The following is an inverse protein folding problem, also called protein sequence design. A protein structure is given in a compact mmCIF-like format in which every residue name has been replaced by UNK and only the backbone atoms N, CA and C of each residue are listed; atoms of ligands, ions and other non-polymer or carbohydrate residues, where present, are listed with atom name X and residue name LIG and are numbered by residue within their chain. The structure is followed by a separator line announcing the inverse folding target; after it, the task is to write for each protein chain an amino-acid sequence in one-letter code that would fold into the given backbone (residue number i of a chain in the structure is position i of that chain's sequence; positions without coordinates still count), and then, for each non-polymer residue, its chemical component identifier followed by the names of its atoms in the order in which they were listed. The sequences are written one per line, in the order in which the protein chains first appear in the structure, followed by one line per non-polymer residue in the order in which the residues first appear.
data_IF_222479892120
#
_entry.id   IF_222479892120
#
_cell.length_a   1.000
_cell.length_b   1.000
_cell.length_c   1.000
_cell.angle_alpha   90.00
_cell.angle_beta   90.00
_cell.angle_gamma   90.00
#
_symmetry.space_group_name_H-M   'P 1'
#
loop_
_entity.id
_entity.type
_entity.pdbx_description
1 polymer ?
#
# COMPACT_ATOMS: atom_id res chain seq x y z
N UNK A 1 -22.17 56.49 -32.72
CA UNK A 1 -22.95 55.41 -32.71
C UNK A 1 -21.56 53.96 -32.56
N UNK A 2 -20.42 54.26 -33.05
CA UNK A 2 -19.32 53.64 -32.85
C UNK A 2 -18.61 53.20 -31.89
N UNK A 3 -18.80 54.31 -30.93
CA UNK A 3 -17.96 54.25 -29.71
C UNK A 3 -19.00 53.57 -28.79
N UNK A 4 -19.86 53.40 -28.33
CA UNK A 4 -20.66 52.83 -27.35
C UNK A 4 -21.07 51.43 -27.72
N UNK A 5 -20.64 50.59 -28.76
CA UNK A 5 -20.25 49.14 -29.36
C UNK A 5 -18.75 48.86 -28.98
N UNK A 6 -18.31 49.30 -29.06
CA UNK A 6 -17.02 49.18 -28.39
C UNK A 6 -17.00 49.06 -26.90
N UNK A 7 -17.24 49.77 -25.84
CA UNK A 7 -17.67 49.92 -24.41
C UNK A 7 -17.96 48.29 -23.82
N UNK A 8 -19.32 48.09 -24.91
CA UNK A 8 -20.42 47.08 -24.48
C UNK A 8 -19.60 45.55 -24.67
N UNK A 9 -18.72 45.54 -25.97
CA UNK A 9 -18.04 44.67 -26.17
C UNK A 9 -16.82 44.29 -24.90
N UNK A 10 -16.25 45.22 -24.60
CA UNK A 10 -14.91 45.18 -23.52
C UNK A 10 -15.66 44.91 -22.04
N UNK A 11 -17.10 44.88 -22.03
CA UNK A 11 -17.73 44.75 -20.95
C UNK A 11 -18.15 43.53 -21.20
N UNK A 12 -18.60 42.78 -21.81
CA UNK A 12 -18.95 41.29 -22.17
C UNK A 12 -17.89 40.19 -21.72
N UNK A 13 -16.33 41.11 -22.51
CA UNK A 13 -15.27 39.96 -22.40
C UNK A 13 -14.50 39.88 -21.20
N UNK A 14 -15.17 41.00 -20.28
CA UNK A 14 -14.44 40.95 -18.96
C UNK A 14 -15.49 40.58 -17.93
N UNK A 15 -16.42 40.45 -18.52
CA UNK A 15 -17.44 39.27 -17.63
C UNK A 15 -17.47 37.52 -17.93
N UNK A 16 -16.78 37.44 -18.95
CA UNK A 16 -16.41 35.85 -19.66
C UNK A 16 -15.27 35.63 -18.80
N UNK A 17 -14.52 36.50 -18.79
CA UNK A 17 -12.87 36.57 -17.81
C UNK A 17 -13.29 36.13 -16.34
N UNK A 18 -14.48 36.40 -15.72
CA UNK A 18 -14.33 36.19 -14.73
C UNK A 18 -15.07 34.51 -14.08
N UNK A 19 -15.34 33.80 -14.88
CA UNK A 19 -16.10 32.75 -15.04
C UNK A 19 -15.19 31.54 -15.42
N UNK A 20 -13.89 31.67 -15.21
CA UNK A 20 -13.08 30.66 -15.22
C UNK A 20 -12.02 30.67 -13.73
N UNK A 21 -12.73 30.96 -12.87
CA UNK A 21 -12.31 30.48 -11.83
C UNK A 21 -12.68 29.35 -11.44
N UNK A 22 -11.54 27.91 -12.22
CA UNK A 22 -11.95 26.79 -11.80
C UNK A 22 -11.88 26.20 -10.65
N UNK A 23 -13.59 25.57 -10.23
CA UNK A 23 -13.38 24.96 -8.60
C UNK A 23 -12.45 23.69 -8.87
N UNK A 24 -11.37 24.41 -7.99
CA UNK A 24 -10.54 23.80 -7.53
C UNK A 24 -11.30 22.33 -6.51
N UNK A 25 -11.40 21.76 -7.62
CA UNK A 25 -11.93 20.22 -6.98
C UNK A 25 -10.96 19.67 -5.85
N UNK A 26 -11.52 20.25 -4.35
CA UNK A 26 -10.57 19.60 -3.16
C UNK A 26 -10.35 18.29 -3.33
N UNK A 27 -9.26 17.46 -3.44
CA UNK A 27 -9.19 16.17 -3.57
C UNK A 27 -9.42 15.46 -2.43
N UNK A 28 -10.68 14.92 -2.57
CA UNK A 28 -11.10 13.96 -1.07
C UNK A 28 -9.93 12.93 -0.73
N UNK A 29 -9.41 12.61 0.47
CA UNK A 29 -8.46 11.64 0.58
C UNK A 29 -9.19 10.69 2.25
N UNK A 30 -9.37 9.42 2.03
CA UNK A 30 -9.28 9.00 2.87
C UNK A 30 -8.51 8.19 3.96
N UNK A 31 -8.66 8.28 5.27
CA UNK A 31 -7.08 7.52 6.12
C UNK A 31 -7.91 6.83 6.75
N UNK A 32 -7.64 5.67 6.81
CA UNK A 32 -8.30 4.15 7.70
C UNK A 32 -6.88 3.67 8.32
N UNK A 33 -7.50 3.63 9.55
CA UNK A 33 -6.46 2.93 10.65
C UNK A 33 -6.56 1.47 10.36
N UNK A 34 -5.24 0.58 10.43
CA UNK A 34 -4.81 -0.79 10.37
C UNK A 34 -4.11 -0.64 11.56
N UNK A 35 -4.44 -1.00 12.80
CA UNK A 35 -3.44 -0.87 14.07
C UNK A 35 -4.10 -2.11 14.88
N UNK A 36 -2.74 -2.08 15.52
CA UNK A 36 -2.59 -3.14 16.49
C UNK A 36 -3.04 -4.61 15.82
N UNK A 37 -3.91 -5.67 16.87
CA UNK A 37 -4.40 -6.91 16.12
C UNK A 37 -4.96 -7.09 15.22
N UNK A 38 -5.30 -7.81 13.54
CA UNK A 38 -5.70 -7.93 12.85
C UNK A 38 -6.87 -9.20 13.18
N UNK A 39 -8.45 -8.88 13.74
CA UNK A 39 -8.76 -9.39 13.80
C UNK A 39 -10.65 -9.54 13.38
N UNK A 40 -11.21 -10.18 13.34
CA UNK A 40 -12.73 -9.99 12.21
C UNK A 40 -13.58 -8.66 12.46
N UNK A 41 -12.96 -7.60 13.14
CA UNK A 41 -13.46 -6.36 13.20
C UNK A 41 -13.03 -5.87 12.24
N UNK A 42 -11.72 -5.72 11.70
CA UNK A 42 -11.13 -4.77 11.04
C UNK A 42 -11.80 -4.84 9.35
N UNK A 43 -11.65 -6.03 9.21
CA UNK A 43 -12.45 -6.27 7.49
C UNK A 43 -13.69 -5.57 7.40
N UNK A 44 -14.46 -5.07 8.05
CA UNK A 44 -16.00 -4.45 8.32
C UNK A 44 -15.40 -3.34 8.01
N UNK A 45 -14.59 -2.54 8.97
CA UNK A 45 -14.44 -1.07 8.67
C UNK A 45 -13.76 -0.52 7.64
N UNK A 46 -12.85 -1.61 6.98
CA UNK A 46 -12.54 -1.32 6.09
C UNK A 46 -13.29 -1.38 4.68
N UNK A 47 -14.29 -2.31 4.74
CA UNK A 47 -15.12 -2.40 3.76
C UNK A 47 -15.90 -0.85 3.65
N UNK A 48 -16.70 -0.79 4.84
CA UNK A 48 -17.56 0.45 5.35
C UNK A 48 -16.32 2.02 4.50
N UNK A 49 -15.41 1.99 5.34
CA UNK A 49 -14.49 3.03 4.14
C UNK A 49 -14.02 3.00 2.78
N UNK A 50 -14.14 1.57 2.58
CA UNK A 50 -14.15 1.77 0.54
C UNK A 50 -15.56 2.50 0.49
N UNK A 51 -16.54 1.86 0.87
CA UNK A 51 -17.86 2.43 0.03
C UNK A 51 -18.34 3.67 0.55
N UNK A 52 -17.99 4.57 1.83
CA UNK A 52 -18.10 5.63 1.84
C UNK A 52 -17.21 6.60 1.04
N UNK A 53 -15.91 6.09 0.55
CA UNK A 53 -14.91 6.92 -0.36
C UNK A 53 -15.45 6.93 -1.55
N UNK A 54 -15.64 5.47 -2.10
CA UNK A 54 -16.51 5.63 -3.69
C UNK A 54 -17.15 6.19 -3.73
N UNK A 55 -18.40 6.49 -2.31
CA UNK A 55 -20.42 7.37 -2.85
C UNK A 55 -19.14 8.68 -2.61
N UNK A 56 -18.55 9.43 -2.10
CA UNK A 56 -17.78 10.46 -2.04
C UNK A 56 -16.86 10.93 -2.94
N UNK A 57 -16.70 10.34 -3.98
CA UNK A 57 -15.93 9.81 -4.98
C UNK A 57 -14.58 10.58 -4.63
N UNK A 58 -13.71 9.87 -3.86
CA UNK A 58 -12.60 10.33 -3.14
C UNK A 58 -11.17 9.59 -4.12
N UNK A 59 -10.28 10.60 -4.12
CA UNK A 59 -8.89 10.29 -4.46
C UNK A 59 -8.42 9.25 -4.99
N UNK A 60 -8.14 9.45 -3.24
CA UNK A 60 -7.10 8.37 -2.73
C UNK A 60 -7.46 8.15 -1.09
N UNK A 61 -7.34 6.64 -1.14
CA UNK A 61 -7.38 6.05 0.38
C UNK A 61 -6.00 5.83 0.70
N UNK A 62 -5.79 6.42 2.02
CA UNK A 62 -4.38 5.70 3.16
C UNK A 62 -4.81 4.83 3.79
N UNK A 63 -4.31 3.59 3.97
CA UNK A 63 -4.10 2.71 4.99
C UNK A 63 -3.24 2.98 5.91
N UNK A 64 -3.43 3.63 7.26
CA UNK A 64 -2.47 3.90 8.20
C UNK A 64 -2.19 2.68 9.06
N UNK A 65 -1.10 1.90 8.83
CA UNK A 65 -0.53 0.73 9.04
C UNK A 65 0.24 0.44 10.45
N UNK A 66 0.66 -0.42 11.28
CA UNK A 66 1.06 -0.28 12.64
C UNK A 66 0.55 -1.70 13.49
N UNK A 67 0.90 -2.56 12.79
CA UNK A 67 0.25 -4.24 12.87
C UNK A 67 1.61 -4.95 13.01
N UNK A 68 1.56 -6.33 14.44
CA UNK A 68 2.53 -7.35 14.69
C UNK A 68 1.45 -8.47 13.27
N UNK A 69 -0.13 -7.66 12.73
CA UNK A 69 -0.49 -8.87 11.69
C UNK A 69 -1.56 -9.56 12.65
N UNK A 70 -2.38 -10.99 12.18
CA UNK A 70 -3.32 -11.35 13.40
C UNK A 70 -4.13 -12.49 12.48
N UNK A 71 -5.09 -12.36 12.22
CA UNK A 71 -6.25 -13.55 11.49
C UNK A 71 -5.88 -13.70 9.92
N UNK A 72 -5.51 -15.11 9.30
CA UNK A 72 -5.03 -15.12 7.91
C UNK A 72 -6.69 -14.65 7.50
N UNK A 73 -7.51 -14.94 7.82
CA UNK A 73 -8.62 -14.97 7.27
C UNK A 73 -9.66 -13.59 7.30
N UNK A 74 -8.99 -12.65 7.82
CA UNK A 74 -9.47 -10.95 7.85
C UNK A 74 -8.29 -10.53 7.24
N UNK A 75 -7.41 -11.05 6.90
CA UNK A 75 -5.86 -10.21 6.41
C UNK A 75 -6.59 -10.60 4.69
N UNK A 76 -6.83 -11.87 4.69
CA UNK A 76 -7.57 -12.07 2.81
C UNK A 76 -8.40 -11.38 3.00
N UNK A 77 -9.52 -11.40 3.62
CA UNK A 77 -11.04 -10.23 3.37
C UNK A 77 -10.70 -8.86 2.95
N UNK A 78 -9.89 -8.18 3.86
CA UNK A 78 -8.70 -7.01 3.53
C UNK A 78 -8.51 -6.72 2.37
N UNK A 79 -7.83 -7.54 2.40
CA UNK A 79 -7.07 -7.65 1.07
C UNK A 79 -7.61 -7.40 -0.44
N UNK A 80 -8.48 -8.52 -0.32
CA UNK A 80 -9.68 -8.53 -1.30
C UNK A 80 -10.96 -7.13 -1.59
N UNK A 81 -10.79 -6.75 -0.28
CA UNK A 81 -11.85 -5.44 -0.51
C UNK A 81 -10.66 -4.40 -1.15
N UNK A 82 -9.14 -4.34 -0.81
CA UNK A 82 -8.48 -3.00 -1.32
C UNK A 82 -8.06 -3.91 -2.70
N UNK A 83 -7.88 -4.61 -2.78
CA UNK A 83 -7.53 -5.21 -4.49
C UNK A 83 -8.61 -4.90 -5.78
N UNK A 84 -10.34 -4.66 -4.96
CA UNK A 84 -11.94 -4.47 -5.17
C UNK A 84 -11.68 -2.97 -5.89
N UNK A 85 -11.18 -1.69 -5.29
CA UNK A 85 -11.78 -0.68 -5.53
C UNK A 85 -10.74 -0.01 -6.41
N UNK A 86 -11.71 0.79 -7.19
CA UNK A 86 -10.65 1.72 -8.66
C UNK A 86 -10.37 2.75 -8.20
N UNK A 87 -10.28 2.82 -6.46
CA UNK A 87 -10.05 4.39 -6.01
C UNK A 87 -8.02 3.83 -5.86
N UNK A 88 -7.23 4.74 -6.01
CA UNK A 88 -5.67 4.60 -5.59
C UNK A 88 -6.04 4.34 -4.15
N UNK A 89 -5.06 3.02 -3.81
CA UNK A 89 -4.70 3.09 -2.70
C UNK A 89 -3.12 3.12 -2.46
N UNK A 90 -3.06 3.55 -0.79
CA UNK A 90 -1.41 3.87 -0.75
C UNK A 90 -1.64 2.79 0.79
N UNK A 91 -0.43 2.23 1.14
CA UNK A 91 -0.34 1.38 2.19
C UNK A 91 0.84 2.51 3.29
N UNK A 92 0.67 3.20 4.11
CA UNK A 92 1.60 4.07 4.66
C UNK A 92 1.76 3.40 6.03
N UNK A 93 3.25 2.87 6.25
CA UNK A 93 3.42 1.84 7.10
C UNK A 93 4.19 2.76 7.96
N UNK A 94 3.21 3.10 9.31
CA UNK A 94 3.99 3.95 10.10
C UNK A 94 5.10 3.27 10.88
N UNK A 95 5.16 2.27 11.66
CA UNK A 95 5.88 1.54 12.46
C UNK A 95 6.24 0.18 12.19
N UNK A 96 5.12 -0.15 11.65
CA UNK A 96 5.43 -2.27 10.82
C UNK A 96 4.11 -2.88 10.35
N UNK A 97 4.59 -2.87 9.61
CA UNK A 97 3.11 -3.92 8.51
C UNK A 97 4.25 -5.52 8.81
N UNK A 98 4.15 -6.09 10.13
CA UNK A 98 4.34 -7.66 10.42
C UNK A 98 3.40 -8.52 9.46
N UNK A 99 3.18 -10.02 9.27
CA UNK A 99 2.46 -10.78 8.98
C UNK A 99 1.42 -10.47 8.05
N UNK A 100 -0.09 -10.67 8.95
CA UNK A 100 -1.16 -10.05 7.74
C UNK A 100 -0.76 -8.43 7.50
N UNK A 101 0.14 -7.56 8.17
CA UNK A 101 0.25 -6.17 7.51
C UNK A 101 0.70 -6.18 6.64
N UNK A 102 1.99 -7.08 6.28
CA UNK A 102 2.33 -7.13 5.17
C UNK A 102 1.61 -7.55 3.85
N UNK A 103 0.82 -8.74 4.27
CA UNK A 103 -0.46 -8.81 2.96
C UNK A 103 -0.99 -7.55 2.30
N UNK A 104 -1.51 -7.02 3.62
CA UNK A 104 -2.33 -6.19 3.58
C UNK A 104 -1.80 -4.74 3.01
N UNK A 105 -0.60 -4.32 3.24
CA UNK A 105 0.39 -3.59 2.21
C UNK A 105 0.42 -3.88 1.34
N UNK A 106 1.18 -4.80 0.79
CA UNK A 106 1.10 -5.50 -0.52
C UNK A 106 -0.05 -5.11 -1.34
N UNK A 107 -1.56 -5.05 -1.02
CA UNK A 107 -2.41 -4.85 -1.69
C UNK A 107 -2.89 -3.92 -2.29
N UNK A 108 -2.45 -2.78 -1.82
CA UNK A 108 -2.01 -1.25 -2.15
C UNK A 108 -1.06 -0.97 -3.65
N UNK A 109 -1.86 0.08 -4.06
CA UNK A 109 -1.28 0.41 -5.47
C UNK A 109 0.17 1.04 -4.95
N UNK A 110 0.63 1.52 -3.93
CA UNK A 110 1.79 2.23 -3.79
C UNK A 110 1.97 2.30 -1.91
N UNK A 111 3.40 2.06 -1.54
CA UNK A 111 3.54 1.77 -0.16
C UNK A 111 4.73 2.33 0.04
N UNK A 112 4.12 3.91 1.29
CA UNK A 112 5.64 4.73 1.85
C UNK A 112 5.51 4.05 3.49
N UNK A 113 6.66 4.53 3.76
CA UNK A 113 7.59 3.63 5.03
C UNK A 113 7.63 4.98 6.00
N UNK A 114 8.13 5.08 7.55
CA UNK A 114 8.57 6.00 7.92
C UNK A 114 10.26 5.40 7.89
N UNK A 115 11.02 6.04 8.49
CA UNK A 115 12.26 5.47 8.89
C UNK A 115 12.52 4.78 10.00
N UNK A 116 13.14 3.94 9.72
CA UNK A 116 13.11 2.31 11.14
C UNK A 116 11.54 1.59 10.84
N UNK A 117 10.97 1.81 10.34
CA UNK A 117 9.87 0.87 9.88
C UNK A 117 10.30 -0.38 9.56
N UNK A 118 9.11 -1.54 9.43
CA UNK A 118 10.11 -2.52 8.90
C UNK A 118 8.53 -3.70 7.94
N UNK A 119 8.66 -4.40 7.33
CA UNK A 119 7.56 -5.01 6.62
C UNK A 119 8.11 -6.58 6.62
N UNK A 120 7.28 -7.36 6.25
CA UNK A 120 7.73 -8.91 6.43
C UNK A 120 7.22 -9.86 7.37
N UNK A 121 8.05 -11.20 7.49
CA UNK A 121 7.44 -12.21 8.50
C UNK A 121 6.45 -12.61 8.81
N UNK A 122 5.57 -13.25 7.44
CA UNK A 122 4.84 -13.92 6.90
C UNK A 122 4.09 -15.21 7.18
N UNK A 123 5.16 -16.41 7.75
CA UNK A 123 4.68 -17.52 7.96
C UNK A 123 3.45 -17.71 8.94
N UNK A 124 2.77 -18.46 8.22
CA UNK A 124 1.91 -18.96 8.90
C UNK A 124 1.75 -19.68 10.27
N UNK A 125 1.39 -19.05 11.02
CA UNK A 125 1.53 -19.79 12.78
C UNK A 125 -0.11 -19.73 13.05
N UNK A 126 -0.37 -21.02 14.64
CA UNK A 126 -1.49 -21.02 15.42
C UNK A 126 -1.21 -19.71 16.48
N UNK A 127 -1.86 -19.98 17.31
CA UNK A 127 -2.32 -19.68 18.92
C UNK A 127 -1.38 -19.63 19.69
N UNK A 128 -0.17 -20.86 19.68
CA UNK A 128 0.90 -21.09 20.45
C UNK A 128 2.01 -20.54 19.79
N UNK A 129 2.06 -19.91 18.76
CA UNK A 129 3.23 -19.62 17.29
C UNK A 129 4.10 -20.54 16.85
N UNK A 130 3.39 -22.09 17.37
CA UNK A 130 3.63 -23.14 16.02
C UNK A 130 3.38 -22.82 14.54
N UNK A 131 4.37 -23.32 13.74
CA UNK A 131 4.07 -23.38 12.16
C UNK A 131 3.18 -23.64 11.88
N UNK A 132 1.99 -23.68 11.06
CA UNK A 132 0.88 -24.12 10.59
C UNK A 132 2.12 -25.54 9.23
N UNK A 133 0.63 -26.26 8.78
CA UNK A 133 1.23 -27.05 7.61
C UNK A 133 1.75 -26.70 6.07
N UNK A 134 2.30 -27.20 5.94
CA UNK A 134 2.65 -27.18 4.52
C UNK A 134 1.81 -26.46 3.56
N UNK A 135 -0.08 -26.65 4.16
CA UNK A 135 -0.61 -26.32 2.71
C UNK A 135 -0.50 -25.33 3.08
N UNK A 136 -0.76 -24.48 4.30
CA UNK A 136 -1.00 -23.08 5.00
C UNK A 136 0.21 -22.56 4.64
N UNK A 137 1.25 -22.98 4.56
CA UNK A 137 2.58 -22.05 4.06
C UNK A 137 2.61 -22.26 2.43
N UNK A 138 2.18 -22.95 2.14
CA UNK A 138 2.31 -22.84 -0.03
C UNK A 138 0.84 -21.99 0.10
N UNK A 139 -0.36 -22.16 0.78
CA UNK A 139 -1.21 -21.20 0.33
C UNK A 139 -0.51 -19.57 0.48
N UNK A 140 -0.72 -19.02 1.62
CA UNK A 140 0.30 -17.93 1.88
C UNK A 140 1.26 -17.43 1.04
N UNK A 141 2.37 -18.09 0.99
CA UNK A 141 3.44 -18.42 0.02
C UNK A 141 2.95 -17.95 -1.29
N UNK A 142 2.17 -18.09 -2.12
CA UNK A 142 1.47 -18.16 -3.38
C UNK A 142 0.70 -16.67 -3.58
N UNK A 143 -0.18 -16.67 -3.00
CA UNK A 143 -0.84 -15.62 -1.71
C UNK A 143 -0.40 -14.41 -1.80
N UNK A 144 1.16 -14.28 -0.85
CA UNK A 144 1.70 -12.74 -0.64
C UNK A 144 2.48 -12.61 -2.45
N UNK A 145 2.79 -13.66 -3.33
CA UNK A 145 3.61 -13.68 -4.43
C UNK A 145 2.39 -12.98 -5.37
N UNK A 146 1.47 -13.43 -5.49
CA UNK A 146 0.40 -12.96 -6.61
C UNK A 146 -0.14 -11.42 -6.38
N UNK A 147 -0.08 -11.66 -5.04
CA UNK A 147 -0.55 -10.16 -4.50
C UNK A 147 0.54 -8.85 -4.77
N UNK A 148 2.04 -9.28 -4.60
CA UNK A 148 2.83 -8.56 -5.01
C UNK A 148 2.94 -8.02 -6.32
N UNK A 149 3.40 -9.53 -7.23
CA UNK A 149 2.94 -9.44 -8.68
C UNK A 149 1.51 -8.16 -8.98
N UNK A 150 0.18 -8.65 -8.67
CA UNK A 150 -0.80 -7.61 -9.07
C UNK A 150 -0.20 -5.86 -8.97
N UNK A 151 0.16 -5.80 -8.05
CA UNK A 151 0.47 -4.87 -7.45
C UNK A 151 1.96 -3.53 -7.95
N UNK A 152 2.58 -4.59 -8.65
CA UNK A 152 3.84 -4.37 -9.45
C UNK A 152 4.88 -4.27 -8.46
N UNK A 153 4.39 -4.82 -7.46
CA UNK A 153 6.07 -5.30 -6.47
C UNK A 153 6.53 -6.31 -6.59
N UNK A 154 8.03 -6.91 -6.01
CA UNK A 154 8.92 -8.13 -6.15
C UNK A 154 7.93 -9.33 -5.19
N UNK A 155 7.81 -10.26 -6.51
CA UNK A 155 6.92 -11.61 -5.89
C UNK A 155 7.91 -12.35 -5.05
N UNK A 156 9.38 -12.67 -5.73
CA UNK A 156 10.39 -13.56 -4.85
C UNK A 156 10.39 -12.73 -3.35
N UNK A 157 10.72 -11.57 -3.63
CA UNK A 157 10.99 -11.31 -1.83
C UNK A 157 9.32 -11.47 -1.26
N UNK A 158 8.00 -11.36 -1.37
CA UNK A 158 6.90 -11.89 -0.89
C UNK A 158 6.76 -12.96 -1.07
N UNK A 159 7.23 -13.58 -1.42
CA UNK A 159 7.66 -15.51 -1.10
C UNK A 159 8.35 -15.81 0.07
N UNK A 160 10.01 -14.74 0.13
CA UNK A 160 10.90 -14.92 1.23
C UNK A 160 10.32 -14.33 2.70
N UNK A 161 9.24 -13.54 2.53
CA UNK A 161 8.42 -13.14 3.79
C UNK A 161 7.78 -14.81 4.79
N UNK A 162 7.55 -15.45 3.75
CA UNK A 162 6.48 -16.82 4.16
C UNK A 162 7.31 -17.88 4.12
N UNK A 163 8.47 -18.24 3.22
CA UNK A 163 8.98 -19.20 3.39
C UNK A 163 10.66 -18.99 3.86
N UNK A 164 11.11 -19.60 4.42
CA UNK A 164 12.02 -19.86 5.42
C UNK A 164 13.04 -20.52 4.65
N UNK A 165 12.22 -21.68 3.88
CA UNK A 165 13.61 -22.81 3.23
C UNK A 165 13.68 -21.91 1.53
N UNK A 166 13.20 -20.47 1.29
CA UNK A 166 13.97 -19.97 -0.04
C UNK A 166 15.17 -19.38 0.20
N UNK A 167 16.43 -19.55 -0.81
CA UNK A 167 17.71 -19.00 -0.39
C UNK A 167 17.75 -18.06 -1.98
N UNK A 168 18.18 -16.98 -1.87
CA UNK A 168 18.33 -15.87 -3.00
C UNK A 168 20.07 -15.24 -2.99
N UNK A 169 20.50 -15.49 -4.39
CA UNK A 169 21.91 -14.97 -4.75
C UNK A 169 21.56 -13.78 -5.73
N UNK A 170 20.76 -13.59 -6.10
CA UNK A 170 20.29 -12.82 -7.16
C UNK A 170 18.55 -12.77 -7.65
N UNK A 171 18.06 -11.49 -7.57
CA UNK A 171 17.15 -10.89 -7.50
C UNK A 171 16.66 -10.06 -8.89
N UNK A 172 16.00 -10.28 -9.65
CA UNK A 172 15.59 -9.52 -10.81
C UNK A 172 14.22 -8.30 -10.89
N UNK A 173 14.73 -6.94 -10.83
CA UNK A 173 14.00 -5.72 -10.20
C UNK A 173 14.08 -4.74 -11.35
N UNK A 174 12.77 -4.24 -11.28
CA UNK A 174 12.63 -3.38 -12.81
C UNK A 174 13.44 -4.31 -13.91
N UNK A 175 13.69 -5.15 -14.19
CA UNK A 175 14.74 -5.87 -15.30
C UNK A 175 16.01 -5.70 -15.50
N UNK A 176 16.60 -5.36 -13.96
CA UNK A 176 18.24 -5.06 -13.68
C UNK A 176 18.38 -6.17 -12.60
N UNK A 177 19.39 -7.17 -12.57
CA UNK A 177 19.46 -8.56 -11.92
C UNK A 177 20.53 -7.49 -10.91
N UNK A 178 20.10 -7.86 -9.54
CA UNK A 178 20.64 -6.80 -8.33
C UNK A 178 21.03 -8.67 -7.19
N UNK A 179 22.38 -8.15 -7.30
CA UNK A 179 23.01 -9.37 -5.73
C UNK A 179 22.37 -8.77 -4.63
N UNK A 180 21.69 -9.79 -4.19
CA UNK A 180 21.42 -9.43 -2.70
C UNK A 180 22.66 -10.57 -1.47
N UNK A 181 22.79 -9.40 -0.84
CA UNK A 181 23.96 -9.85 0.60
C UNK A 181 23.87 -9.53 1.61
N UNK A 182 22.81 -8.36 1.75
CA UNK A 182 22.05 -7.18 2.82
C UNK A 182 20.92 -8.19 3.49
N UNK A 183 20.00 -8.90 3.66
CA UNK A 183 19.14 -9.18 4.01
C UNK A 183 19.36 -10.77 4.10
N UNK A 184 19.01 -11.03 5.68
CA UNK A 184 19.07 -12.10 5.94
C UNK A 184 18.22 -13.01 6.12
N UNK A 185 16.88 -12.90 5.70
CA UNK A 185 16.23 -13.54 5.07
C UNK A 185 16.51 -14.33 3.42
N UNK A 186 17.31 -13.85 3.03
CA UNK A 186 18.22 -14.35 1.67
C UNK A 186 18.34 -15.97 2.00
N UNK A 187 19.02 -16.45 2.79
CA UNK A 187 19.37 -17.51 3.28
C UNK A 187 18.25 -18.63 3.81
N UNK A 188 18.85 -19.79 3.60
CA UNK A 188 17.85 -20.91 4.22
C UNK A 188 17.82 -20.79 5.71
N UNK A 189 16.47 -20.86 6.41
CA UNK A 189 16.30 -20.97 7.68
C UNK A 189 15.76 -19.43 8.54
N UNK A 190 15.63 -18.54 7.26
CA UNK A 190 15.55 -17.06 7.23
C UNK A 190 14.01 -16.62 6.86
N UNK A 191 13.30 -16.10 7.35
CA UNK A 191 12.48 -14.97 6.71
C UNK A 191 12.57 -13.46 6.53
N UNK A 192 12.39 -12.97 5.74
CA UNK A 192 12.26 -11.87 4.90
C UNK A 192 12.17 -10.97 5.83
N UNK A 193 12.02 -9.88 6.50
CA UNK A 193 11.88 -8.50 7.43
C UNK A 193 12.53 -7.51 6.84
N UNK A 194 12.08 -6.58 6.15
CA UNK A 194 12.90 -5.47 5.40
C UNK A 194 12.49 -4.29 6.43
N UNK A 195 14.05 -3.36 6.85
CA UNK A 195 13.43 -2.18 6.73
C UNK A 195 12.90 -1.52 5.55
N UNK A 196 12.20 0.00 6.04
CA UNK A 196 12.26 0.97 4.73
C UNK A 196 13.13 1.21 3.84
N UNK A 197 14.77 1.20 3.94
CA UNK A 197 15.55 1.42 2.87
C UNK A 197 15.51 -0.03 2.17
N UNK A 198 15.57 -1.58 2.47
CA UNK A 198 15.59 -2.35 2.03
C UNK A 198 14.81 -2.82 1.39
N UNK A 199 13.27 -2.25 1.78
CA UNK A 199 11.98 -2.27 1.09
C UNK A 199 11.92 -1.56 -0.10
N UNK A 200 12.74 -0.58 -0.24
CA UNK A 200 12.76 0.47 -1.66
C UNK A 200 13.57 -0.23 -2.51
N UNK A 201 15.21 -0.56 -2.11
CA UNK A 201 16.00 -1.43 -2.78
C UNK A 201 15.51 -2.60 -3.43
N UNK A 202 14.59 -3.27 -2.94
CA UNK A 202 14.71 -5.17 -3.19
C UNK A 202 12.29 -4.32 -4.05
N UNK A 203 12.11 -3.31 -4.15
CA UNK A 203 11.39 -3.15 -5.12
C UNK A 203 9.83 -3.40 -4.19
N UNK A 204 9.75 -3.18 -2.65
CA UNK A 204 8.28 -3.72 -2.13
C UNK A 204 7.97 -2.47 -1.72
N UNK A 205 8.80 -1.37 -1.41
CA UNK A 205 8.37 0.30 -1.33
C UNK A 205 8.10 0.89 -1.94
N UNK A 206 7.74 2.24 -2.76
CA UNK A 206 7.70 2.93 -3.50
C UNK A 206 8.33 4.37 -2.89
N UNK A 207 8.43 4.73 -1.33
CA UNK A 207 8.88 5.92 -1.13
C UNK A 207 9.26 5.74 0.75
N UNK A 208 10.15 6.62 0.77
CA UNK A 208 10.10 7.27 2.12
C UNK A 208 9.53 7.95 2.30
N UNK A 209 8.49 8.14 3.52
CA UNK A 209 8.05 9.23 4.09
C UNK A 209 7.72 9.84 5.97
N UNK A 210 8.06 10.74 6.54
CA UNK A 210 7.93 10.61 8.12
C UNK A 210 6.49 10.75 8.19
N UNK A 211 5.34 11.25 7.52
CA UNK A 211 3.93 11.17 7.99
C UNK A 211 3.02 11.29 6.59
N UNK A 212 1.69 11.30 6.63
CA UNK A 212 0.65 11.02 5.64
C UNK A 212 0.54 12.41 4.87
N UNK A 213 1.02 13.65 5.74
CA UNK A 213 1.20 15.19 4.91
C UNK A 213 2.50 14.80 3.80
N UNK A 214 3.42 14.49 4.05
CA UNK A 214 4.42 14.29 3.24
C UNK A 214 4.02 13.17 1.93
N UNK A 215 3.51 12.30 2.34
CA UNK A 215 3.02 11.29 1.45
C UNK A 215 1.76 12.49 0.52
N UNK A 216 1.23 13.04 0.71
CA UNK A 216 0.17 13.65 0.09
C UNK A 216 1.14 14.88 -0.90
N UNK A 217 2.04 16.04 -0.20
CA UNK A 217 2.67 16.80 -1.09
C UNK A 217 3.60 15.96 -2.24
N UNK A 218 4.05 14.70 -1.74
CA UNK A 218 4.77 13.91 -3.14
C UNK A 218 4.03 13.62 -4.12
N UNK A 219 2.60 13.38 -4.19
CA UNK A 219 1.66 13.09 -5.33
C UNK A 219 0.90 14.32 -5.86
N UNK A 220 1.08 16.02 -5.65
CA UNK A 220 1.10 17.10 -6.26
C UNK A 220 1.93 17.37 -7.51
#
# INVERSE_FOLDING_TARGET
MKTKFKNILIGIIFLFSAFIFAEQSSKKVYVVPIQDVIDLGIPGLVNRAIDLAETDNASLIIFDIDTFGGRVDAATQIKDSISSTKIETIAFINRRAISAGSLISLSCDQIYMTGGATIGATSVVDMSGSKQSEKSQSYMREEMAATAEKSGKNPDIARGMVDEELSFEYLVIEGDTLQVDDIEGRKEGKLITLTTELAMKYGIADGKSESIEEVLSSLQ
#
